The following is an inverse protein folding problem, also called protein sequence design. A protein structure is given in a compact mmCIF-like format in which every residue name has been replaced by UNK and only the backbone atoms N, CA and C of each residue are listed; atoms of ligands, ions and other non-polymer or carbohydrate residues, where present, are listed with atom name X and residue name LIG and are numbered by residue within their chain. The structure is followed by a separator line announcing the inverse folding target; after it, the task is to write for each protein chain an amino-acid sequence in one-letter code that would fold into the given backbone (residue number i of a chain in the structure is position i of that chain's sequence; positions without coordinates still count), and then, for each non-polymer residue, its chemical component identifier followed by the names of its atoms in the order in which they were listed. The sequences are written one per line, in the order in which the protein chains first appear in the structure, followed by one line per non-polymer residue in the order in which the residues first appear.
data_IF_239299905975
#
_entry.id   IF_239299905975
#
_cell.length_a   1.000
_cell.length_b   1.000
_cell.length_c   1.000
_cell.angle_alpha   90.00
_cell.angle_beta   90.00
_cell.angle_gamma   90.00
#
_symmetry.space_group_name_H-M   'P 1'
#
loop_
_entity.id
_entity.type
_entity.pdbx_description
1 polymer ?
#
# COMPACT_ATOMS: atom_id res chain seq x y z
N UNK A 1 -0.19 20.70 21.35
CA UNK A 1 -0.47 20.55 19.37
C UNK A 1 0.26 19.86 18.88
N UNK A 2 0.17 18.70 18.68
CA UNK A 2 0.76 17.15 17.94
C UNK A 2 -0.35 16.53 17.66
N UNK A 3 -0.54 16.99 16.16
CA UNK A 3 -2.04 15.86 15.52
C UNK A 3 -1.17 14.45 15.01
N UNK A 4 -1.39 13.66 16.14
CA UNK A 4 -1.16 12.49 15.41
C UNK A 4 -2.17 11.95 14.44
N UNK A 5 -1.04 11.65 13.12
CA UNK A 5 -1.08 11.56 11.93
C UNK A 5 -2.72 10.50 11.66
N UNK A 6 -3.32 11.29 10.92
CA UNK A 6 -4.86 11.02 10.66
C UNK A 6 -4.88 9.67 10.01
N UNK A 7 -5.71 8.54 11.09
CA UNK A 7 -5.79 7.25 10.27
C UNK A 7 -7.33 7.44 9.49
N UNK A 8 -6.70 7.89 8.31
CA UNK A 8 -7.94 7.49 6.86
C UNK A 8 -8.56 6.56 6.94
N UNK A 9 -10.20 6.38 7.28
CA UNK A 9 -11.25 5.65 7.35
C UNK A 9 -11.12 5.20 6.36
N UNK A 10 -12.37 3.79 5.64
CA UNK A 10 -12.08 3.47 4.54
C UNK A 10 -13.26 2.09 4.80
N UNK A 11 -14.32 1.64 4.08
CA UNK A 11 -15.52 0.98 3.90
C UNK A 11 -15.39 0.61 2.22
N UNK A 12 -14.80 -0.20 1.68
CA UNK A 12 -15.30 -1.36 0.65
C UNK A 12 -15.80 -2.49 1.86
N UNK A 13 -16.80 -3.05 1.99
CA UNK A 13 -16.95 -3.95 3.11
C UNK A 13 -16.43 -5.30 1.94
N UNK A 14 -15.36 -5.84 2.66
CA UNK A 14 -15.10 -7.03 1.61
C UNK A 14 -13.62 -7.19 1.67
N UNK A 15 -13.26 -6.25 0.50
CA UNK A 15 -11.76 -6.17 -0.25
C UNK A 15 -10.70 -5.88 0.89
N UNK A 16 -9.90 -6.68 1.21
CA UNK A 16 -8.75 -6.54 1.60
C UNK A 16 -7.45 -6.37 0.74
N UNK A 17 -6.50 -5.56 1.06
CA UNK A 17 -5.06 -5.97 0.32
C UNK A 17 -3.81 -6.07 1.21
N UNK A 18 -2.46 -6.70 0.55
CA UNK A 18 -1.64 -6.40 1.20
C UNK A 18 -0.24 -6.20 0.03
N UNK A 19 0.86 -5.88 -0.15
CA UNK A 19 1.36 -5.90 -0.81
C UNK A 19 3.15 -6.50 0.02
N UNK A 20 3.72 -7.57 -0.82
CA UNK A 20 4.65 -8.38 -0.49
C UNK A 20 5.90 -8.06 -1.71
N UNK A 21 6.87 -7.85 -1.02
CA UNK A 21 8.26 -8.11 -1.93
C UNK A 21 8.46 -9.61 -1.37
N UNK A 22 8.85 -9.87 -2.44
CA UNK A 22 9.48 -11.88 -2.59
C UNK A 22 8.84 -12.47 -1.58
N UNK A 23 8.55 -12.87 -0.51
CA UNK A 23 7.32 -13.39 0.66
C UNK A 23 7.12 -12.19 2.08
N UNK A 24 7.95 -11.55 2.14
CA UNK A 24 7.37 -10.57 3.22
C UNK A 24 6.56 -9.40 2.94
N UNK A 25 5.56 -9.60 3.94
CA UNK A 25 5.04 -7.64 4.14
C UNK A 25 5.69 -7.17 3.58
N UNK A 26 5.55 -6.29 2.87
CA UNK A 26 6.02 -4.78 2.58
C UNK A 26 5.13 -3.72 3.13
N UNK A 27 4.01 -3.71 2.19
CA UNK A 27 2.49 -2.28 3.02
C UNK A 27 1.45 -3.63 3.21
N UNK A 28 0.80 -2.96 3.85
CA UNK A 28 0.47 -2.37 5.11
C UNK A 28 2.10 -2.46 6.27
N UNK A 29 2.61 -1.43 7.13
CA UNK A 29 4.26 -2.00 7.54
C UNK A 29 3.47 -2.65 8.70
N UNK A 30 2.22 -2.46 9.18
CA UNK A 30 1.90 -3.07 10.54
C UNK A 30 2.08 -4.67 10.23
N UNK A 31 2.52 -5.50 10.79
CA UNK A 31 2.66 -7.03 10.30
C UNK A 31 1.41 -7.52 10.19
N UNK A 32 0.56 -8.64 9.61
CA UNK A 32 -0.37 -8.94 9.65
C UNK A 32 -1.40 -8.71 8.98
N UNK A 33 -1.27 -7.15 9.40
CA UNK A 33 -2.68 -6.03 8.68
C UNK A 33 -2.84 -6.37 7.50
N UNK A 34 -3.86 -5.38 7.26
CA UNK A 34 -4.69 -5.59 5.51
C UNK A 34 -4.79 -3.34 5.27
N UNK A 35 -4.56 -2.97 4.11
CA UNK A 35 -5.49 -2.07 3.78
C UNK A 35 -6.84 -2.52 3.17
N UNK A 36 -7.46 -1.98 4.08
CA UNK A 36 -9.11 -1.99 3.77
C UNK A 36 -9.76 -0.54 3.65
N UNK A 37 -10.65 -0.20 2.70
CA UNK A 37 -11.02 0.88 2.42
C UNK A 37 -12.36 1.58 1.40
N UNK A 38 -13.02 2.31 1.61
CA UNK A 38 -14.13 2.85 0.85
C UNK A 38 -14.40 3.65 -0.03
N UNK A 39 -13.71 3.21 -1.16
CA UNK A 39 -13.74 3.34 -2.62
C UNK A 39 -13.15 5.08 -2.01
N UNK A 40 -12.12 5.20 -1.14
CA UNK A 40 -11.02 6.21 -0.89
C UNK A 40 -9.89 6.32 -1.42
N UNK A 41 -8.93 6.97 -1.70
CA UNK A 41 -7.21 6.56 -1.63
C UNK A 41 -6.80 6.67 -0.45
N UNK A 42 -6.02 5.13 0.12
CA UNK A 42 -5.44 5.29 0.85
C UNK A 42 -3.93 5.98 0.17
N UNK A 43 -3.21 6.61 1.01
CA UNK A 43 -2.29 7.25 0.58
C UNK A 43 -1.54 7.57 2.02
N UNK A 44 -0.06 7.26 1.86
CA UNK A 44 1.28 7.40 2.77
C UNK A 44 1.90 8.35 2.34
N UNK A 45 2.93 9.08 2.62
CA UNK A 45 4.46 9.42 2.44
C UNK A 45 5.26 8.49 3.15
N UNK A 46 5.65 7.53 2.18
CA UNK A 46 6.68 6.82 2.32
C UNK A 46 7.49 5.79 1.52
N UNK A 47 8.86 5.80 1.82
CA UNK A 47 9.69 6.18 0.36
C UNK A 47 10.64 4.09 0.99
N UNK A 48 10.28 3.82 -0.56
CA UNK A 48 11.28 2.14 -0.73
C UNK A 48 12.26 2.09 -1.34
N UNK A 49 13.47 1.62 -1.18
CA UNK A 49 14.43 1.59 -2.10
C UNK A 49 14.57 0.23 -3.11
N UNK A 50 14.29 0.48 -4.19
CA UNK A 50 14.86 -0.38 -5.21
C UNK A 50 16.38 -1.08 -5.31
N UNK A 51 16.75 -2.70 -4.49
CA UNK A 51 18.09 -2.53 -4.96
C UNK A 51 18.68 -3.45 -5.99
N UNK A 52 17.25 -4.26 -6.34
CA UNK A 52 17.35 -5.20 -7.43
C UNK A 52 16.62 -4.89 -8.83
N UNK A 53 16.75 -4.84 -9.70
CA UNK A 53 15.28 -5.10 -10.89
C UNK A 53 15.58 -5.78 -11.92
N UNK A 54 14.59 -6.50 -12.22
CA UNK A 54 13.26 -6.09 -12.06
C UNK A 54 12.89 -6.45 -10.64
N UNK A 55 12.21 -5.18 -9.90
CA UNK A 55 11.62 -5.60 -8.67
C UNK A 55 10.31 -6.18 -9.10
N UNK A 56 9.83 -7.37 -8.27
CA UNK A 56 8.49 -8.21 -8.10
C UNK A 56 7.68 -7.53 -6.90
N UNK A 57 6.51 -7.03 -7.08
CA UNK A 57 5.39 -7.09 -6.25
C UNK A 57 4.50 -8.37 -6.14
N UNK A 58 4.25 -8.47 -5.51
CA UNK A 58 3.08 -9.55 -5.27
C UNK A 58 1.94 -8.47 -3.95
N UNK A 59 0.15 -8.63 -5.35
CA UNK A 59 -0.87 -8.16 -4.71
C UNK A 59 -1.56 -8.96 -3.76
N UNK A 60 -1.51 -9.17 -2.47
CA UNK A 60 -2.16 -10.23 -1.77
C UNK A 60 -3.52 -9.68 -1.67
N UNK A 61 -5.41 -10.09 -2.42
CA UNK A 61 -6.38 -9.92 -1.81
C UNK A 61 -6.66 -10.79 -1.44
N UNK A 62 -7.54 -10.44 -0.11
CA UNK A 62 -8.72 -11.61 0.54
C UNK A 62 -9.90 -10.42 0.49
N UNK A 63 -11.34 -11.09 -0.04
CA UNK A 63 -12.65 -10.77 0.15
C UNK A 63 -13.35 -11.54 0.70
N UNK A 64 -13.96 -10.66 1.62
CA UNK A 64 -14.79 -11.15 2.42
C UNK A 64 -16.69 -10.90 2.50
N UNK A 65 -16.71 -9.84 0.96
CA UNK A 65 -17.97 -10.40 0.42
C UNK A 65 -18.19 -10.96 -0.55
N UNK A 66 -19.31 -11.87 -0.89
CA UNK A 66 -19.81 -12.34 -1.43
C UNK A 66 -21.01 -12.03 -2.57
N UNK A 67 -21.15 -10.82 -2.46
CA UNK A 67 -22.34 -9.77 -3.22
C UNK A 67 -22.09 -8.79 -4.10
N UNK A 68 -21.00 -8.14 -3.77
CA UNK A 68 -20.25 -7.52 -4.64
C UNK A 68 -18.69 -7.23 -5.34
N UNK A 69 -18.92 -7.39 -6.52
CA UNK A 69 -17.46 -7.15 -7.39
C UNK A 69 -16.47 -6.35 -7.28
N UNK A 70 -15.28 -6.40 -6.41
CA UNK A 70 -14.35 -5.54 -6.06
C UNK A 70 -13.17 -5.90 -7.32
N UNK A 71 -12.91 -4.20 -7.38
CA UNK A 71 -11.73 -4.49 -8.33
C UNK A 71 -10.59 -3.12 -7.88
N UNK A 72 -9.65 -3.85 -6.71
CA UNK A 72 -8.53 -2.78 -6.74
C UNK A 72 -8.16 -2.35 -7.07
N UNK A 73 -7.51 -0.71 -7.34
CA UNK A 73 -6.53 -0.19 -8.39
C UNK A 73 -5.54 0.10 -7.61
N UNK A 74 -3.80 -0.12 -7.91
CA UNK A 74 -2.77 0.06 -7.13
C UNK A 74 -2.13 0.85 -8.00
N UNK A 75 -1.37 1.97 -7.38
CA UNK A 75 -0.51 2.88 -8.05
C UNK A 75 1.00 2.83 -7.13
N UNK A 76 1.87 3.02 -8.02
CA UNK A 76 3.20 3.27 -7.35
C UNK A 76 3.74 4.37 -8.14
N UNK A 77 4.34 5.40 -7.59
CA UNK A 77 5.35 6.47 -7.95
C UNK A 77 6.49 6.24 -7.75
N UNK A 78 7.13 5.78 -9.10
CA UNK A 78 8.43 5.56 -8.90
C UNK A 78 9.63 7.04 -9.09
N UNK A 79 10.62 6.87 -8.46
CA UNK A 79 11.18 8.11 -8.49
C UNK A 79 12.84 7.61 -9.09
N UNK A 80 13.27 8.20 -10.01
CA UNK A 80 14.58 7.93 -10.99
C UNK A 80 15.57 8.60 -9.19
N UNK A 81 17.06 7.26 -9.22
CA UNK A 81 17.62 7.68 -7.85
C UNK A 81 18.09 9.14 -7.89
N UNK A 82 18.19 9.85 -8.38
CA UNK A 82 18.61 11.37 -8.34
C UNK A 82 17.30 11.95 -7.89
N UNK A 83 16.28 11.73 -8.47
CA UNK A 83 15.52 12.23 -7.41
C UNK A 83 14.94 11.95 -6.02
N UNK A 84 14.99 10.62 -6.05
CA UNK A 84 14.96 10.56 -4.80
C UNK A 84 15.83 10.75 -3.53
N UNK A 85 17.07 10.70 -4.15
CA UNK A 85 18.66 11.20 -3.32
C UNK A 85 18.18 12.48 -2.89
N UNK A 86 17.56 13.79 -3.82
CA UNK A 86 17.02 14.68 -3.45
C UNK A 86 16.16 15.46 -2.62
N UNK A 87 14.57 13.82 -2.30
CA UNK A 87 14.14 14.20 -1.78
C UNK A 87 14.15 13.54 -0.25
N UNK A 88 14.91 12.97 -0.39
CA UNK A 88 15.01 11.66 0.90
C UNK A 88 16.35 11.42 1.87
N UNK A 89 17.05 12.15 0.89
CA UNK A 89 19.04 11.79 1.42
C UNK A 89 19.18 12.79 1.86
#
# INVERSE_FOLDING_TARGET
MVEDGSQAHAFIPGLKVKILERRHQLWPTNLDEWFYGNDETIWWDEYHELFEMPSIFALLGYNDDDTFKHTPIIRFEILHPIAAMAKYG
#
